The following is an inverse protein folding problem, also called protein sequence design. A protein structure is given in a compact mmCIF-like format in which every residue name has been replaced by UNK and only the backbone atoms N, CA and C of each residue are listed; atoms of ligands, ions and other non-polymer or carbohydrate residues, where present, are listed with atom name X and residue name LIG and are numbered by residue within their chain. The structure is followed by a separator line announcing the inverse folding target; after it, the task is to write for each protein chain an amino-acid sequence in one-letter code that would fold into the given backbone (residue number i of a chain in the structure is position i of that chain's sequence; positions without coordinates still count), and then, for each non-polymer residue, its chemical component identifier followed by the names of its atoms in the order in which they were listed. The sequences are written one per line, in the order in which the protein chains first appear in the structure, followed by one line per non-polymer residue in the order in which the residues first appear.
data_IF_031523971428
#
_entry.id   IF_031523971428
#
_cell.length_a   1.000
_cell.length_b   1.000
_cell.length_c   1.000
_cell.angle_alpha   90.00
_cell.angle_beta   90.00
_cell.angle_gamma   90.00
#
_symmetry.space_group_name_H-M   'P 1'
#
loop_
_entity.id
_entity.type
_entity.pdbx_description
1 polymer ?
#
# COMPACT_ATOMS: atom_id res chain seq x y z
N UNK A 1 -2.55 -14.41 46.85
CA UNK A 1 -2.90 -13.24 45.66
C UNK A 1 -2.85 -13.72 44.48
N UNK A 2 -3.68 -14.14 43.82
CA UNK A 2 -3.46 -15.28 42.49
C UNK A 2 -4.08 -13.90 41.55
N UNK A 3 -3.14 -14.14 40.48
CA UNK A 3 -2.70 -13.40 38.87
C UNK A 3 -3.58 -13.60 38.23
N UNK A 4 -4.73 -14.39 38.21
CA UNK A 4 -5.36 -15.09 37.54
C UNK A 4 -6.63 -14.50 36.61
N UNK A 5 -7.18 -12.93 37.87
CA UNK A 5 -8.22 -12.38 37.39
C UNK A 5 -7.77 -11.23 36.75
N UNK A 6 -7.14 -10.75 36.41
CA UNK A 6 -6.61 -9.95 35.18
C UNK A 6 -6.84 -10.13 34.00
N UNK A 7 -6.43 -11.26 33.50
CA UNK A 7 -6.07 -11.86 31.72
C UNK A 7 -7.67 -12.10 31.70
N UNK A 8 -8.65 -12.48 32.52
CA UNK A 8 -10.28 -12.26 31.83
C UNK A 8 -11.03 -11.19 32.16
N UNK A 9 -10.47 -10.44 33.28
CA UNK A 9 -10.83 -8.78 32.73
C UNK A 9 -10.46 -8.45 31.80
N UNK A 10 -9.52 -8.68 31.31
CA UNK A 10 -9.11 -7.99 30.16
C UNK A 10 -9.82 -8.37 28.54
N UNK A 11 -9.80 -9.70 28.77
CA UNK A 11 -10.62 -10.54 27.77
C UNK A 11 -12.20 -10.03 27.48
N UNK A 12 -13.20 -9.53 28.89
CA UNK A 12 -14.12 -9.63 28.71
C UNK A 12 -14.51 -7.73 28.72
N UNK A 13 -12.98 -7.13 28.85
CA UNK A 13 -13.58 -6.15 28.36
C UNK A 13 -13.21 -5.92 26.47
N UNK A 14 -11.85 -6.76 26.11
CA UNK A 14 -12.17 -6.83 24.68
C UNK A 14 -13.47 -7.32 24.37
N UNK A 15 -13.93 -8.43 24.50
CA UNK A 15 -15.41 -9.05 24.19
C UNK A 15 -16.47 -7.87 24.32
N UNK A 16 -16.80 -7.00 25.65
CA UNK A 16 -17.39 -5.97 26.13
C UNK A 16 -17.20 -4.81 24.53
N UNK A 17 -16.32 -4.35 24.23
CA UNK A 17 -16.05 -3.58 22.88
C UNK A 17 -16.25 -3.94 21.75
N UNK A 18 -16.16 -5.18 21.87
CA UNK A 18 -16.76 -6.44 20.56
C UNK A 18 -18.35 -5.90 20.51
N UNK A 19 -18.81 -6.36 21.41
CA UNK A 19 -20.20 -6.28 21.63
C UNK A 19 -20.68 -4.59 20.94
N UNK A 20 -19.97 -3.90 21.74
CA UNK A 20 -20.69 -2.44 21.58
C UNK A 20 -20.44 -2.31 19.68
N UNK A 21 -18.93 -2.42 19.28
CA UNK A 21 -18.48 -1.82 17.71
C UNK A 21 -18.98 -2.90 16.32
N UNK A 22 -19.68 -4.33 17.06
CA UNK A 22 -20.32 -5.00 16.04
C UNK A 22 -21.98 -5.08 16.13
N UNK A 23 -22.32 -4.18 16.77
CA UNK A 23 -23.75 -4.15 16.73
C UNK A 23 -24.44 -3.39 15.43
N UNK A 24 -24.90 -4.58 14.53
CA UNK A 24 -25.68 -4.27 12.75
C UNK A 24 -26.45 -3.49 13.02
N UNK A 25 -27.39 -3.58 14.27
CA UNK A 25 -29.01 -3.88 14.22
C UNK A 25 -29.43 -2.61 14.57
N UNK A 26 -28.95 -1.25 14.37
CA UNK A 26 -29.53 0.18 14.83
C UNK A 26 -29.41 0.88 13.22
N UNK A 27 -28.26 0.55 12.22
CA UNK A 27 -28.08 1.48 11.18
C UNK A 27 -29.06 0.44 9.88
N UNK A 28 -30.03 -0.67 9.91
CA UNK A 28 -30.71 -1.50 8.86
C UNK A 28 -32.03 -0.25 9.07
N UNK A 29 -32.37 0.08 10.39
CA UNK A 29 -33.62 0.88 10.39
C UNK A 29 -33.72 2.14 9.41
N UNK A 30 -32.81 2.88 9.74
CA UNK A 30 -32.12 3.90 8.94
C UNK A 30 -31.95 3.92 7.71
N UNK A 31 -31.70 3.23 7.23
CA UNK A 31 -31.87 3.21 5.66
C UNK A 31 -32.70 2.55 4.88
N UNK A 32 -33.77 2.48 5.43
CA UNK A 32 -35.18 2.14 4.81
C UNK A 32 -36.57 3.57 5.26
N UNK A 33 -36.03 4.21 5.82
CA UNK A 33 -36.48 5.29 6.41
C UNK A 33 -35.81 6.67 5.90
N UNK A 34 -34.50 7.06 5.28
CA UNK A 34 -34.00 7.79 4.43
C UNK A 34 -35.00 7.97 3.07
N UNK A 35 -35.94 9.04 2.80
CA UNK A 35 -36.27 9.90 1.74
C UNK A 35 -34.39 10.05 0.58
N UNK A 36 -35.02 10.19 -0.38
CA UNK A 36 -33.67 9.56 -1.65
C UNK A 36 -33.28 11.37 -1.40
N UNK A 37 -32.65 11.59 0.05
CA UNK A 37 -31.77 12.69 -0.04
C UNK A 37 -31.10 13.38 -1.47
N UNK A 38 -30.99 14.08 -2.07
CA UNK A 38 -30.36 14.57 -2.82
C UNK A 38 -28.47 14.82 -3.15
N UNK A 39 -27.87 13.73 -2.60
CA UNK A 39 -26.30 13.29 -2.22
C UNK A 39 -26.07 12.52 -3.30
N UNK A 40 -24.76 12.71 -3.33
CA UNK A 40 -24.15 11.41 -4.30
C UNK A 40 -23.99 10.18 -3.72
N UNK A 41 -24.35 9.01 -4.09
CA UNK A 41 -24.13 7.72 -3.48
C UNK A 41 -22.85 7.31 -3.39
N UNK A 42 -22.59 6.71 -2.01
CA UNK A 42 -20.89 6.34 -2.07
C UNK A 42 -21.03 4.93 -1.82
N UNK A 43 -20.15 3.97 -1.25
CA UNK A 43 -19.78 2.75 -0.76
C UNK A 43 -19.25 3.22 0.67
N UNK A 44 -19.74 2.82 1.40
CA UNK A 44 -19.08 3.21 3.49
C UNK A 44 -17.69 2.28 3.40
N UNK A 45 -17.54 1.09 2.80
CA UNK A 45 -16.27 0.18 2.48
C UNK A 45 -16.80 -0.52 3.78
N UNK A 46 -17.85 -1.11 4.05
CA UNK A 46 -18.22 -2.47 5.00
C UNK A 46 -17.06 -3.41 5.25
N UNK A 47 -17.02 -3.92 3.77
CA UNK A 47 -16.05 -5.46 3.66
C UNK A 47 -14.81 -4.63 4.01
N UNK A 48 -13.94 -3.72 3.60
CA UNK A 48 -12.71 -3.17 3.99
C UNK A 48 -12.29 -2.87 5.37
N UNK A 49 -13.48 -2.54 6.29
CA UNK A 49 -13.48 -2.41 7.71
C UNK A 49 -13.52 -3.58 8.27
N UNK A 50 -14.44 -4.09 7.86
CA UNK A 50 -14.19 -6.00 8.28
C UNK A 50 -12.95 -6.61 8.28
N UNK A 51 -12.96 -7.00 6.80
CA UNK A 51 -11.19 -7.19 6.64
C UNK A 51 -10.15 -6.86 7.20
N UNK A 52 -10.26 -5.44 7.48
CA UNK A 52 -9.15 -4.46 7.94
C UNK A 52 -9.48 -5.18 9.84
N UNK A 53 -10.22 -4.72 10.36
CA UNK A 53 -10.25 -5.74 11.84
C UNK A 53 -9.62 -7.39 12.21
N UNK A 54 -10.13 -8.10 10.89
CA UNK A 54 -9.95 -9.68 10.84
C UNK A 54 -8.44 -9.66 11.06
N UNK A 55 -7.41 -9.14 10.18
CA UNK A 55 -6.48 -8.39 9.75
C UNK A 55 -5.94 -8.17 11.33
N UNK A 56 -6.37 -6.86 12.12
CA UNK A 56 -5.81 -6.89 13.48
C UNK A 56 -5.57 -7.97 13.91
N UNK A 57 -6.74 -8.81 14.44
CA UNK A 57 -7.18 -9.45 15.65
C UNK A 57 -5.91 -10.86 14.91
N UNK A 58 -5.70 -10.98 13.31
CA UNK A 58 -4.90 -12.15 13.03
C UNK A 58 -3.35 -11.98 13.36
N UNK A 59 -3.13 -9.96 13.18
CA UNK A 59 -1.66 -9.88 13.53
C UNK A 59 -1.47 -9.83 15.18
N UNK A 60 -2.65 -9.87 16.18
CA UNK A 60 -2.66 -9.73 17.45
C UNK A 60 -2.04 -11.51 17.59
N UNK A 61 -2.88 -12.47 17.24
CA UNK A 61 -2.63 -13.92 17.77
C UNK A 61 -1.25 -13.95 16.80
N UNK A 62 -0.65 -14.32 15.93
CA UNK A 62 0.03 -14.24 15.35
C UNK A 62 1.53 -13.87 16.41
N UNK A 63 0.91 -12.42 16.68
CA UNK A 63 2.32 -11.61 17.44
C UNK A 63 2.57 -12.88 18.94
N UNK A 64 1.38 -12.64 19.55
CA UNK A 64 1.31 -13.51 20.51
C UNK A 64 1.64 -15.07 20.86
N UNK A 65 1.51 -15.71 19.75
CA UNK A 65 1.93 -16.80 19.20
C UNK A 65 3.45 -16.60 18.83
N UNK A 66 4.01 -16.20 17.80
CA UNK A 66 5.32 -16.12 17.76
C UNK A 66 5.97 -15.52 19.54
N UNK A 67 5.61 -14.79 20.45
CA UNK A 67 6.04 -14.59 21.14
C UNK A 67 6.17 -15.34 22.46
N UNK A 68 4.84 -16.58 22.60
CA UNK A 68 5.24 -17.62 23.28
C UNK A 68 6.13 -18.68 22.67
N UNK A 69 6.21 -18.96 21.38
CA UNK A 69 7.27 -19.90 20.83
C UNK A 69 8.59 -19.34 20.81
N UNK A 70 8.74 -18.04 20.57
CA UNK A 70 10.15 -17.14 20.92
C UNK A 70 10.33 -17.81 22.38
N UNK A 71 9.71 -17.08 23.08
CA UNK A 71 10.03 -17.83 24.63
C UNK A 71 10.76 -19.08 24.89
N UNK A 72 9.76 -20.42 24.33
CA UNK A 72 10.15 -21.44 24.05
C UNK A 72 11.21 -22.25 24.16
N UNK A 73 11.09 -21.51 22.72
CA UNK A 73 12.65 -22.06 22.40
C UNK A 73 13.97 -21.45 22.84
N UNK A 74 14.06 -20.07 23.20
CA UNK A 74 15.17 -19.52 24.04
C UNK A 74 15.07 -20.62 24.78
N UNK A 75 14.29 -21.34 26.00
CA UNK A 75 14.41 -21.89 26.75
C UNK A 75 15.02 -23.32 26.54
N UNK A 76 14.32 -24.02 25.71
CA UNK A 76 14.51 -25.23 24.82
C UNK A 76 15.12 -25.16 23.47
N UNK A 77 16.39 -25.28 23.23
CA UNK A 77 16.53 -25.39 21.92
C UNK A 77 16.39 -26.60 21.45
N UNK A 78 15.39 -26.48 20.15
CA UNK A 78 14.74 -27.52 19.29
C UNK A 78 15.92 -27.57 18.27
N UNK A 79 16.32 -28.57 17.75
CA UNK A 79 17.40 -28.91 16.93
C UNK A 79 16.29 -29.70 16.01
N UNK A 80 16.21 -29.41 14.69
CA UNK A 80 15.19 -30.08 13.36
C UNK A 80 16.29 -30.72 12.65
N UNK A 81 16.14 -32.42 12.24
CA UNK A 81 17.10 -32.89 11.69
C UNK A 81 15.83 -32.71 9.89
N UNK A 82 16.76 -32.71 9.56
CA UNK A 82 16.53 -32.03 7.81
C UNK A 82 15.50 -32.95 7.40
N UNK A 83 14.43 -33.60 7.42
CA UNK A 83 13.43 -34.55 6.75
C UNK A 83 12.34 -33.88 6.40
N UNK A 84 12.37 -32.79 5.49
CA UNK A 84 10.90 -32.63 4.49
C UNK A 84 9.89 -31.53 5.31
N UNK A 85 10.59 -30.03 5.04
CA UNK A 85 9.53 -29.52 6.01
C UNK A 85 9.80 -28.08 4.86
N UNK A 86 10.02 -27.56 3.66
CA UNK A 86 10.25 -27.14 2.87
C UNK A 86 8.71 -25.92 3.27
N UNK A 87 8.31 -25.20 4.23
CA UNK A 87 7.26 -24.58 4.31
C UNK A 87 7.37 -22.77 4.84
N UNK A 88 8.11 -22.15 3.68
CA UNK A 88 8.06 -20.79 4.07
C UNK A 88 7.21 -19.96 3.58
N UNK A 89 6.39 -20.38 3.88
CA UNK A 89 5.17 -19.15 3.68
C UNK A 89 3.99 -18.90 4.70
N UNK A 90 4.56 -17.43 5.73
CA UNK A 90 3.72 -16.56 6.53
C UNK A 90 4.31 -15.57 7.05
N UNK A 91 4.45 -14.69 6.51
CA UNK A 91 4.82 -13.40 6.59
C UNK A 91 4.69 -12.58 5.08
N UNK A 92 3.34 -12.84 4.32
CA UNK A 92 3.60 -12.02 3.23
C UNK A 92 1.84 -11.60 3.32
N UNK A 93 1.13 -10.43 4.01
CA UNK A 93 -0.26 -10.48 4.09
C UNK A 93 -0.30 -8.83 4.80
N UNK A 94 0.16 -8.78 6.28
CA UNK A 94 -0.60 -8.10 7.36
C UNK A 94 -0.21 -6.53 7.23
N UNK A 95 1.40 -6.09 6.59
CA UNK A 95 2.10 -5.39 7.28
C UNK A 95 1.59 -3.76 6.27
N UNK A 96 0.81 -3.52 4.79
CA UNK A 96 1.00 -2.93 4.31
C UNK A 96 0.07 -2.46 4.23
N UNK A 97 -1.69 -2.28 4.65
CA UNK A 97 -2.75 -1.73 4.21
C UNK A 97 -3.10 -0.52 5.13
N UNK A 98 -2.33 -0.10 5.84
CA UNK A 98 -2.64 0.18 7.55
C UNK A 98 -1.56 1.88 7.83
N UNK A 99 -0.52 1.52 6.87
CA UNK A 99 0.61 2.95 6.93
C UNK A 99 0.81 3.84 6.40
N UNK A 100 -0.84 4.20 5.40
CA UNK A 100 -0.12 5.19 4.11
C UNK A 100 -1.19 5.52 4.03
N UNK A 101 -2.10 6.53 4.61
CA UNK A 101 -2.86 7.67 4.11
C UNK A 101 -3.74 8.16 5.10
N UNK A 102 -3.59 9.77 4.96
CA UNK A 102 -4.10 11.09 5.93
C UNK A 102 -3.86 11.35 7.01
N UNK A 103 -3.09 12.60 6.65
CA UNK A 103 -3.18 13.56 7.76
C UNK A 103 -4.42 14.20 8.15
N UNK A 104 -4.40 14.88 9.36
CA UNK A 104 -5.26 15.77 9.86
C UNK A 104 -6.40 14.85 10.99
N UNK A 105 -5.30 15.12 12.32
CA UNK A 105 -5.59 14.78 13.63
C UNK A 105 -5.99 13.67 14.36
N UNK A 106 -5.35 13.21 15.17
CA UNK A 106 -5.27 11.67 15.54
C UNK A 106 -3.42 11.34 16.18
N UNK A 107 -3.34 10.23 15.67
CA UNK A 107 -2.09 9.78 16.44
C UNK A 107 -0.73 9.44 15.03
N UNK A 108 -1.19 10.11 13.57
CA UNK A 108 -0.17 10.02 12.23
C UNK A 108 0.66 10.65 12.52
N UNK A 109 1.16 11.52 13.58
CA UNK A 109 2.70 12.42 13.64
C UNK A 109 4.11 11.19 13.18
N UNK A 110 4.99 12.05 12.60
CA UNK A 110 6.08 11.57 12.47
C UNK A 110 6.71 10.39 13.36
N UNK A 111 6.65 10.72 14.63
CA UNK A 111 7.07 9.86 15.22
C UNK A 111 6.54 8.30 15.46
N UNK A 112 5.02 8.49 15.41
CA UNK A 112 4.69 7.15 15.26
C UNK A 112 4.89 6.40 13.87
N UNK A 113 5.26 7.15 12.52
CA UNK A 113 5.28 6.67 11.32
C UNK A 113 6.42 6.30 11.56
N UNK A 114 7.72 6.93 12.17
CA UNK A 114 8.78 6.47 12.33
C UNK A 114 8.69 5.30 13.18
N UNK A 115 8.60 4.81 14.51
CA UNK A 115 8.09 4.15 15.45
C UNK A 115 7.67 2.81 14.58
N UNK A 116 6.52 2.89 13.56
CA UNK A 116 6.02 1.59 13.23
C UNK A 116 6.98 1.77 12.10
N UNK A 117 7.54 2.51 11.02
CA UNK A 117 8.81 2.51 10.33
C UNK A 117 9.68 1.11 11.22
N UNK A 118 10.26 1.66 11.87
CA UNK A 118 11.38 0.66 13.07
C UNK A 118 10.43 -0.58 13.26
N UNK A 119 9.47 -1.03 13.68
CA UNK A 119 8.49 -2.47 13.73
C UNK A 119 8.91 -3.05 12.80
N UNK A 120 8.78 -2.21 11.25
CA UNK A 120 8.75 -2.63 9.88
C UNK A 120 9.62 -3.63 9.49
N UNK A 121 10.36 -2.78 9.51
CA UNK A 121 12.17 -2.61 9.60
C UNK A 121 12.56 -3.89 10.63
N UNK A 122 12.30 -3.76 11.73
CA UNK A 122 12.82 -5.14 12.88
C UNK A 122 11.99 -6.06 12.56
N UNK A 123 10.88 -6.35 11.73
CA UNK A 123 9.88 -7.65 11.74
C UNK A 123 10.75 -8.44 10.59
N UNK A 124 10.96 -7.67 9.52
CA UNK A 124 11.97 -8.09 8.40
C UNK A 124 12.93 -8.79 8.39
N UNK A 125 14.06 -7.61 9.12
CA UNK A 125 15.18 -8.49 9.75
C UNK A 125 15.14 -9.66 10.66
N UNK A 126 14.19 -9.49 11.62
CA UNK A 126 13.79 -10.36 12.68
C UNK A 126 13.55 -11.88 11.65
N UNK A 127 12.34 -11.85 10.57
CA UNK A 127 12.50 -13.13 10.08
C UNK A 127 13.21 -13.75 8.97
N UNK A 128 13.93 -13.21 8.86
CA UNK A 128 15.44 -13.50 8.33
C UNK A 128 16.08 -14.04 8.86
N UNK A 129 16.35 -14.02 10.41
CA UNK A 129 17.16 -14.90 11.26
C UNK A 129 16.18 -15.62 12.08
N UNK A 130 15.67 -16.40 11.69
CA UNK A 130 14.24 -17.27 12.68
C UNK A 130 15.44 -18.52 12.10
N UNK A 131 15.53 -18.87 11.38
CA UNK A 131 16.59 -20.03 10.41
C UNK A 131 18.19 -19.71 10.61
N UNK A 132 18.86 -20.37 11.72
CA UNK A 132 20.35 -20.23 11.73
C UNK A 132 20.98 -21.60 11.27
N UNK A 133 21.83 -21.71 10.02
CA UNK A 133 22.35 -22.97 9.52
C UNK A 133 23.77 -22.98 10.56
N UNK A 134 23.51 -24.22 10.88
CA UNK A 134 25.26 -24.64 11.96
C UNK A 134 25.88 -25.13 10.72
N UNK A 135 27.49 -24.77 10.97
CA UNK A 135 28.60 -25.13 10.20
C UNK A 135 29.75 -26.09 11.20
N UNK A 136 29.04 -27.23 11.65
CA UNK A 136 29.43 -28.04 12.65
C UNK A 136 30.36 -28.58 11.60
N UNK A 137 31.74 -28.20 11.60
CA UNK A 137 32.74 -28.74 11.13
C UNK A 137 33.59 -29.73 11.80
N UNK A 138 32.84 -31.27 10.65
CA UNK A 138 33.65 -32.72 11.27
C UNK A 138 33.16 -33.61 11.01
N UNK A 139 32.10 -33.60 10.76
CA UNK A 139 31.06 -34.99 9.92
C UNK A 139 30.45 -34.73 8.68
N UNK A 140 30.31 -36.03 7.79
CA UNK A 140 29.65 -35.62 6.86
C UNK A 140 28.01 -35.77 6.90
N UNK A 141 27.77 -35.33 8.32
CA UNK A 141 26.62 -35.32 8.61
C UNK A 141 25.85 -34.00 7.98
N UNK A 142 24.73 -33.73 7.41
CA UNK A 142 24.03 -32.74 6.92
C UNK A 142 23.85 -31.58 7.89
N UNK A 143 23.57 -30.26 7.88
CA UNK A 143 23.98 -28.90 7.89
C UNK A 143 22.70 -29.39 9.15
N UNK A 144 22.48 -28.65 10.45
CA UNK A 144 21.17 -28.83 11.26
C UNK A 144 21.05 -27.34 11.39
N UNK A 145 19.70 -27.02 10.78
CA UNK A 145 18.95 -25.67 11.00
C UNK A 145 18.44 -25.84 12.51
N UNK A 146 19.23 -24.84 13.34
CA UNK A 146 18.63 -24.03 14.44
C UNK A 146 17.90 -22.96 14.21
N UNK A 147 16.62 -23.04 15.25
CA UNK A 147 15.33 -22.18 15.21
C UNK A 147 16.36 -20.88 16.23
N UNK A 148 16.05 -19.68 15.88
CA UNK A 148 16.50 -18.57 16.84
C UNK A 148 16.10 -17.79 17.68
N UNK A 149 15.73 -18.41 18.40
CA UNK A 149 14.44 -18.15 19.51
C UNK A 149 14.51 -16.16 20.03
N UNK A 150 15.70 -15.41 20.18
CA UNK A 150 15.98 -14.48 19.80
C UNK A 150 15.34 -13.46 18.78
N UNK A 151 15.12 -14.04 17.55
CA UNK A 151 14.70 -13.21 15.99
C UNK A 151 13.33 -13.78 16.14
N UNK A 152 12.86 -15.26 16.50
CA UNK A 152 11.29 -14.83 16.86
C UNK A 152 10.73 -13.93 18.07
N UNK A 153 11.42 -13.60 19.08
CA UNK A 153 10.89 -12.76 20.23
C UNK A 153 10.94 -11.34 19.76
N UNK A 154 12.15 -10.70 18.72
CA UNK A 154 12.27 -10.11 18.37
C UNK A 154 10.94 -9.64 16.79
N UNK A 155 10.84 -10.55 16.56
CA UNK A 155 9.42 -9.99 15.51
C UNK A 155 8.13 -10.16 16.13
N UNK A 156 8.28 -10.75 17.43
CA UNK A 156 6.90 -10.76 18.05
C UNK A 156 6.59 -9.12 17.99
N UNK A 157 7.79 -8.79 18.95
CA UNK A 157 7.80 -7.49 19.48
C UNK A 157 7.37 -6.81 18.34
N UNK A 158 7.72 -6.74 17.27
CA UNK A 158 7.54 -6.29 16.10
C UNK A 158 6.21 -5.80 15.73
N UNK A 159 5.41 -6.76 15.46
CA UNK A 159 4.41 -7.15 14.99
C UNK A 159 3.54 -6.92 16.45
N UNK A 160 3.66 -6.75 17.12
CA UNK A 160 2.83 -6.51 18.42
C UNK A 160 2.97 -4.52 18.49
N UNK A 161 3.91 -4.42 18.04
CA UNK A 161 4.11 -2.44 17.83
C UNK A 161 3.40 -2.43 17.07
N UNK A 162 3.22 -2.77 15.59
CA UNK A 162 2.48 -2.49 14.18
C UNK A 162 1.01 -2.89 14.78
N UNK A 163 1.26 -4.04 15.61
CA UNK A 163 -1.13 -4.00 16.00
C UNK A 163 -1.08 -2.99 16.83
N UNK A 164 -0.77 -2.09 17.63
CA UNK A 164 -0.73 -1.43 18.62
C UNK A 164 -0.95 -0.32 18.32
N UNK A 165 0.10 0.40 16.85
CA UNK A 165 -0.52 1.49 16.24
C UNK A 165 -1.59 1.49 15.25
N UNK A 166 -1.13 0.34 14.99
CA UNK A 166 -2.54 0.16 14.03
C UNK A 166 -3.84 0.47 14.76
N UNK A 167 -4.41 -0.37 15.87
CA UNK A 167 -5.78 -0.10 17.16
C UNK A 167 -5.43 0.95 17.39
N UNK A 168 -4.28 1.78 17.85
CA UNK A 168 -4.57 3.05 18.24
C UNK A 168 -5.06 4.12 17.18
N UNK A 169 -5.15 3.94 16.24
CA UNK A 169 -5.33 4.47 14.60
C UNK A 169 -6.96 4.46 15.00
N UNK A 170 -7.38 3.45 15.19
CA UNK A 170 -9.12 2.87 14.96
C UNK A 170 -9.75 4.14 15.44
N UNK A 171 -9.60 4.27 17.02
CA UNK A 171 -10.88 5.26 17.81
C UNK A 171 -10.55 6.50 16.98
N UNK A 172 -9.46 6.95 16.34
CA UNK A 172 -9.72 8.07 15.59
C UNK A 172 -9.99 7.76 14.31
N UNK A 173 -10.36 6.94 13.82
CA UNK A 173 -11.38 7.12 12.11
C UNK A 173 -12.40 7.49 12.13
N UNK A 174 -13.72 7.95 13.37
CA UNK A 174 -14.08 8.87 13.42
C UNK A 174 -14.96 9.82 12.86
N UNK A 175 -13.33 10.44 11.84
CA UNK A 175 -13.47 11.22 10.82
C UNK A 175 -13.16 10.66 9.83
N UNK A 176 -13.33 9.30 9.80
CA UNK A 176 -12.92 9.17 7.93
C UNK A 176 -14.03 8.74 7.60
N UNK A 177 -14.18 9.99 6.27
CA UNK A 177 -15.56 9.40 5.65
C UNK A 177 -16.10 8.28 5.27
N UNK A 178 -15.49 7.46 4.33
CA UNK A 178 -15.38 6.47 4.27
C UNK A 178 -14.30 5.60 4.30
N UNK A 179 -14.40 4.08 4.41
CA UNK A 179 -14.03 3.32 4.16
C UNK A 179 -13.42 2.02 2.96
N UNK A 180 -13.76 2.63 1.85
CA UNK A 180 -14.16 2.79 0.61
C UNK A 180 -12.45 3.29 0.15
N UNK A 181 -11.96 2.32 -0.81
CA UNK A 181 -10.41 2.41 -1.57
C UNK A 181 -11.05 3.07 -2.95
N UNK A 182 -11.61 3.36 -2.98
CA UNK A 182 -12.36 4.03 -4.17
C UNK A 182 -12.13 5.66 -4.28
N UNK A 183 -11.35 6.56 -4.67
CA UNK A 183 -11.20 8.03 -4.55
C UNK A 183 -12.36 8.54 -4.92
N UNK A 184 -13.44 7.93 -5.46
CA UNK A 184 -14.78 8.67 -6.60
C UNK A 184 -16.07 8.36 -4.92
N UNK A 185 -15.59 7.28 -4.04
CA UNK A 185 -16.51 7.10 -3.33
C UNK A 185 -16.05 8.03 -1.69
N UNK A 186 -14.36 8.20 -1.86
CA UNK A 186 -14.12 8.97 -1.37
C UNK A 186 -14.05 10.69 -1.19
N UNK A 187 -14.12 11.06 -2.39
CA UNK A 187 -14.55 12.16 -2.79
C UNK A 187 -16.18 12.80 -2.87
N UNK A 188 -16.92 11.70 -3.14
CA UNK A 188 -18.55 11.47 -2.70
C UNK A 188 -19.01 11.45 -1.29
N UNK A 189 -17.84 11.36 -0.54
CA UNK A 189 -18.35 10.94 1.13
C UNK A 189 -18.10 12.66 1.30
N UNK A 190 -16.61 12.95 1.28
CA UNK A 190 -16.38 14.52 1.42
C UNK A 190 -16.87 15.57 1.05
N UNK A 191 -17.68 15.67 -0.13
CA UNK A 191 -19.02 16.49 -0.55
C UNK A 191 -20.34 16.03 0.70
N UNK A 192 -20.17 15.18 0.51
CA UNK A 192 -21.67 14.86 1.12
C UNK A 192 -21.22 15.53 3.29
N UNK A 193 -20.05 15.19 3.49
CA UNK A 193 -19.44 15.96 4.84
C UNK A 193 -19.65 17.46 4.69
N UNK A 194 -19.89 18.09 3.43
CA UNK A 194 -19.28 19.64 3.53
C UNK A 194 -17.84 19.58 3.82
N UNK A 195 -17.07 18.75 3.68
CA UNK A 195 -15.26 19.13 3.59
C UNK A 195 -14.79 19.63 2.45
N UNK A 196 -15.25 19.06 1.11
CA UNK A 196 -15.18 19.22 -0.19
C UNK A 196 -16.31 20.03 -0.70
N UNK A 197 -16.47 21.28 -1.32
CA UNK A 197 -17.18 22.09 -2.39
C UNK A 197 -16.79 21.87 -3.58
N UNK A 198 -17.31 21.63 -4.73
CA UNK A 198 -17.01 21.66 -5.67
C UNK A 198 -17.02 23.10 -6.24
N UNK A 199 -15.89 23.65 -7.14
CA UNK A 199 -15.43 25.35 -7.12
C UNK A 199 -16.66 25.06 -8.63
N UNK A 200 -16.79 25.84 -9.45
CA UNK A 200 -17.76 25.98 -10.20
C UNK A 200 -16.88 26.71 -11.64
N UNK A 201 -16.61 26.33 -12.87
CA UNK A 201 -15.91 26.94 -13.77
C UNK A 201 -14.33 26.04 -13.97
N UNK A 202 -14.24 25.06 -12.87
CA UNK A 202 -13.10 24.03 -13.19
C UNK A 202 -13.57 22.99 -13.80
N UNK A 203 -13.95 23.12 -14.96
CA UNK A 203 -14.23 21.75 -15.91
C UNK A 203 -12.77 20.92 -16.76
N UNK A 204 -11.90 22.02 -16.82
CA UNK A 204 -10.88 21.27 -17.59
C UNK A 204 -9.73 21.70 -17.05
N UNK A 205 -9.49 21.90 -15.85
CA UNK A 205 -8.36 22.15 -15.30
C UNK A 205 -7.66 21.00 -14.40
N UNK A 206 -6.47 20.70 -14.70
CA UNK A 206 -5.80 19.58 -14.31
C UNK A 206 -4.78 20.41 -12.74
N UNK A 207 -4.42 18.75 -11.82
CA UNK A 207 -4.20 19.31 -10.48
C UNK A 207 -2.78 20.92 -10.78
N UNK A 208 -2.62 20.25 -12.28
CA UNK A 208 -1.39 21.50 -12.27
C UNK A 208 -1.34 22.95 -12.63
N UNK A 209 -3.24 23.34 -12.68
CA UNK A 209 -3.80 24.62 -12.67
C UNK A 209 -4.31 25.14 -11.17
N UNK A 210 -4.05 24.63 -10.50
CA UNK A 210 -5.04 24.44 -8.58
C UNK A 210 -4.90 25.83 -8.57
N UNK A 211 -3.64 26.72 -8.57
CA UNK A 211 -3.45 28.00 -8.14
C UNK A 211 -3.68 29.20 -9.46
N UNK A 212 -4.77 28.73 -10.74
CA UNK A 212 -5.04 29.22 -11.84
C UNK A 212 -6.48 29.82 -11.29
N UNK A 213 -6.65 31.13 -11.63
CA UNK A 213 -7.99 31.46 -12.01
C UNK A 213 -8.96 30.64 -12.98
N UNK A 214 -10.32 30.79 -11.94
CA UNK A 214 -11.26 29.91 -12.77
C UNK A 214 -11.57 30.70 -14.47
N UNK A 215 -10.55 30.11 -15.63
CA UNK A 215 -10.72 30.87 -16.99
C UNK A 215 -11.03 29.90 -17.48
N UNK A 216 -11.91 29.94 -18.79
CA UNK A 216 -12.14 29.00 -19.40
C UNK A 216 -11.01 28.41 -20.28
N UNK A 217 -10.58 27.03 -20.47
CA UNK A 217 -8.95 26.58 -21.10
C UNK A 217 -9.63 25.65 -22.18
N UNK A 218 -8.30 25.38 -23.18
CA UNK A 218 -8.82 24.57 -24.35
C UNK A 218 -8.26 23.47 -23.94
N UNK A 219 -8.61 21.90 -24.27
CA UNK A 219 -8.42 20.58 -24.08
C UNK A 219 -6.77 20.55 -24.39
N UNK A 220 -6.52 19.90 -23.77
CA UNK A 220 -4.47 19.45 -23.56
C UNK A 220 -4.68 17.88 -24.63
N UNK A 221 -4.13 17.70 -25.54
CA UNK A 221 -3.87 16.10 -25.81
C UNK A 221 -2.69 15.87 -24.97
N UNK A 222 -1.92 16.02 -24.44
CA UNK A 222 -1.70 15.16 -23.29
C UNK A 222 -1.37 16.01 -22.00
N UNK A 223 -1.40 15.35 -20.45
CA UNK A 223 -1.34 16.11 -19.59
C UNK A 223 0.27 15.95 -19.16
N UNK A 224 0.01 17.11 -18.28
CA UNK A 224 1.50 17.13 -17.28
C UNK A 224 1.94 15.94 -16.56
N UNK A 225 2.96 15.25 -16.48
CA UNK A 225 3.52 14.17 -15.85
C UNK A 225 3.01 14.64 -13.95
N UNK A 226 2.76 13.63 -13.04
CA UNK A 226 2.92 13.58 -11.79
C UNK A 226 3.99 14.02 -11.27
N UNK A 227 5.10 13.59 -11.90
CA UNK A 227 6.14 14.29 -11.08
C UNK A 227 5.68 15.90 -10.71
N UNK A 228 5.57 16.87 -11.79
CA UNK A 228 5.07 18.10 -11.46
C UNK A 228 4.52 18.48 -10.75
N UNK A 229 3.20 17.86 -10.24
CA UNK A 229 1.75 17.94 -9.63
C UNK A 229 2.09 17.91 -8.15
N UNK A 230 2.89 16.97 -7.87
CA UNK A 230 3.42 16.87 -6.33
C UNK A 230 4.40 17.10 -5.92
N UNK A 231 5.21 17.46 -4.76
CA UNK A 231 6.24 17.66 -3.95
C UNK A 231 6.41 16.29 -3.50
N UNK A 232 5.69 15.76 -3.03
CA UNK A 232 5.65 14.09 -2.29
C UNK A 232 6.18 13.18 -3.54
N UNK A 233 5.90 13.00 -4.53
CA UNK A 233 6.31 12.22 -5.95
C UNK A 233 7.35 12.68 -5.72
N UNK A 234 7.79 13.63 -5.66
CA UNK A 234 9.20 13.85 -6.07
C UNK A 234 10.17 13.38 -4.91
N UNK A 235 9.77 13.30 -3.41
CA UNK A 235 10.28 13.10 -2.82
C UNK A 235 10.80 11.58 -2.26
N UNK A 236 9.25 11.11 -2.67
CA UNK A 236 9.54 9.40 -2.69
C UNK A 236 10.23 9.09 -4.12
N UNK A 237 10.60 9.60 -5.33
CA UNK A 237 11.60 9.48 -6.22
C UNK A 237 12.66 9.29 -5.67
N UNK A 238 13.13 10.50 -4.61
CA UNK A 238 14.36 11.03 -4.50
C UNK A 238 14.58 9.77 -3.76
N UNK A 239 13.80 9.49 -2.38
CA UNK A 239 14.20 8.39 -1.36
C UNK A 239 14.34 6.92 -2.01
N UNK A 240 13.74 6.46 -3.40
CA UNK A 240 14.14 5.64 -4.30
C UNK A 240 14.79 5.55 -4.67
N UNK A 241 15.97 6.50 -5.82
CA UNK A 241 17.02 6.49 -6.02
C UNK A 241 18.30 6.66 -5.14
N UNK A 242 18.19 7.34 -4.17
CA UNK A 242 18.89 7.25 -2.51
C UNK A 242 19.34 6.21 -1.92
N UNK A 243 18.51 5.02 -2.33
CA UNK A 243 17.89 3.84 -1.88
C UNK A 243 18.59 2.93 -2.93
N UNK A 244 18.49 3.34 -4.04
CA UNK A 244 19.52 2.37 -4.86
C UNK A 244 20.80 2.59 -5.12
N UNK A 245 21.39 4.45 -4.81
CA UNK A 245 22.73 4.60 -4.73
C UNK A 245 23.10 4.06 -3.40
N UNK A 246 22.67 4.01 -2.24
CA UNK A 246 23.18 2.93 -1.33
C UNK A 246 23.45 2.03 -1.29
N UNK A 247 22.38 1.24 -2.04
CA UNK A 247 22.82 -0.48 -2.20
C UNK A 247 24.17 -0.59 -3.34
N UNK A 248 24.12 0.36 -4.36
CA UNK A 248 25.20 0.62 -4.79
C UNK A 248 26.65 1.01 -4.42
N UNK A 249 26.79 1.82 -3.81
CA UNK A 249 27.68 2.23 -2.69
C UNK A 249 28.12 1.23 -1.74
N UNK A 250 27.06 0.45 -1.01
CA UNK A 250 27.23 -1.04 -0.57
C UNK A 250 28.16 -1.91 -0.93
N UNK A 251 27.13 -2.29 -2.19
CA UNK A 251 27.88 -3.12 -3.66
C UNK A 251 29.47 -3.08 -3.69
N UNK A 252 29.70 -1.58 -3.99
CA UNK A 252 31.47 -1.21 -4.43
C UNK A 252 32.02 -1.41 -2.89
N UNK A 253 31.53 -0.88 -1.98
CA UNK A 253 32.37 -1.62 -0.79
C UNK A 253 32.76 -2.74 -0.72
N UNK A 254 31.86 -3.21 -0.82
CA UNK A 254 32.01 -4.51 -0.44
C UNK A 254 32.91 -5.33 -1.68
N UNK A 255 32.46 -5.12 -2.36
CA UNK A 255 34.16 -5.59 -3.43
C UNK A 255 35.05 -5.14 -3.45
N UNK A 256 35.56 -3.90 -2.71
CA UNK A 256 36.55 -3.31 -2.34
C UNK A 256 37.62 -3.86 -1.15
N UNK A 257 36.30 -4.54 -0.07
CA UNK A 257 37.06 -4.78 1.15
C UNK A 257 37.25 -6.71 0.54
N UNK A 258 36.59 -7.26 -0.25
CA UNK A 258 37.36 -8.46 -0.77
C UNK A 258 38.64 -7.92 -1.72
N UNK A 259 38.80 -7.60 -2.36
CA UNK A 259 39.95 -7.20 -2.88
C UNK A 259 41.31 -6.53 -2.23
N UNK A 260 41.13 -6.33 -1.02
CA UNK A 260 41.94 -5.56 -0.06
C UNK A 260 42.52 -7.17 1.23
N UNK A 261 41.63 -8.05 0.49
CA UNK A 261 42.08 -9.60 1.48
C UNK A 261 41.46 -9.69 3.03
N UNK A 262 40.86 -8.35 3.12
CA UNK A 262 39.76 -8.74 4.15
C UNK A 262 38.99 -10.15 3.91
N UNK A 263 39.12 -11.29 4.56
CA UNK A 263 38.14 -12.52 4.25
C UNK A 263 37.35 -12.37 5.57
N UNK A 264 37.43 -12.12 6.32
CA UNK A 264 36.33 -12.61 7.72
C UNK A 264 34.94 -11.92 7.77
N UNK A 265 34.27 -13.17 7.13
CA UNK A 265 32.63 -12.92 6.86
C UNK A 265 32.48 -12.84 5.36
N UNK A 266 33.23 -13.16 4.71
CA UNK A 266 32.52 -13.07 3.05
C UNK A 266 33.13 -14.44 2.57
N UNK A 267 31.76 -15.47 2.13
CA UNK A 267 32.26 -16.41 1.54
C UNK A 267 32.24 -16.17 -0.12
N UNK A 268 33.49 -16.53 -1.28
CA UNK A 268 33.86 -16.76 -2.10
C UNK A 268 33.21 -18.03 -2.86
N UNK A 269 32.54 -18.81 -2.10
CA UNK A 269 32.87 -20.51 -2.20
C UNK A 269 31.79 -21.09 -3.24
N UNK A 270 30.24 -20.07 -3.45
CA UNK A 270 29.22 -20.51 -3.67
C UNK A 270 29.04 -20.84 -5.21
N UNK A 271 28.60 -21.82 -6.21
CA UNK A 271 27.86 -21.67 -7.35
C UNK A 271 26.64 -21.59 -6.69
N UNK A 272 25.73 -21.13 -8.55
CA UNK A 272 24.26 -21.09 -7.82
C UNK A 272 23.31 -21.10 -8.77
N UNK A 273 22.02 -21.05 -8.90
CA UNK A 273 20.98 -20.87 -9.91
C UNK A 273 20.14 -20.08 -9.31
N UNK A 274 19.57 -19.85 -10.82
CA UNK A 274 18.43 -18.47 -10.26
C UNK A 274 16.71 -18.76 -10.18
N UNK A 275 16.38 -19.75 -10.41
CA UNK A 275 14.87 -19.92 -9.79
C UNK A 275 14.39 -21.34 -9.56
N UNK A 276 13.46 -21.22 -8.52
CA UNK A 276 12.84 -21.96 -7.62
C UNK A 276 11.67 -22.65 -8.92
N UNK A 277 11.20 -23.49 -8.63
CA UNK A 277 9.75 -24.08 -9.16
C UNK A 277 8.35 -23.11 -8.38
N UNK A 278 7.55 -22.98 -9.07
CA UNK A 278 6.67 -22.03 -8.95
C UNK A 278 5.21 -21.97 -8.07
N UNK A 279 5.14 -21.96 -7.10
CA UNK A 279 3.37 -21.45 -6.54
C UNK A 279 3.53 -20.91 -5.72
N UNK A 280 2.94 -19.74 -5.75
CA UNK A 280 2.68 -18.40 -4.13
C UNK A 280 1.89 -17.05 -5.15
N UNK A 281 0.98 -16.73 -4.15
CA UNK A 281 0.24 -15.95 -4.74
C UNK A 281 0.48 -14.15 -4.72
N UNK A 282 -0.60 -13.48 -5.16
CA UNK A 282 -0.41 -11.85 -5.59
C UNK A 282 -1.32 -11.55 -4.15
N UNK A 283 -0.83 -10.42 -3.59
CA UNK A 283 -1.14 -9.25 -3.23
C UNK A 283 -1.24 -7.89 -3.95
N UNK A 284 -1.91 -7.16 -4.67
CA UNK A 284 -1.50 -5.94 -5.76
C UNK A 284 -1.87 -4.67 -5.20
N UNK A 285 -0.26 -3.66 -5.07
CA UNK A 285 -0.51 -2.31 -4.99
C UNK A 285 -0.12 -1.73 -6.12
N UNK A 286 -0.70 -0.45 -6.50
CA UNK A 286 -0.16 0.33 -7.90
C UNK A 286 -1.14 0.96 -8.40
N UNK A 287 -2.68 0.95 -7.94
CA UNK A 287 -3.68 0.76 -8.56
C UNK A 287 -4.10 2.43 -8.56
N UNK A 288 -4.05 3.44 -8.53
CA UNK A 288 -5.23 5.16 -8.52
C UNK A 288 -5.63 5.10 -10.32
N UNK A 289 -4.45 5.49 -10.79
CA UNK A 289 -4.79 6.00 -12.17
C UNK A 289 -5.65 5.54 -12.82
N UNK A 290 -5.81 4.85 -12.83
CA UNK A 290 -6.42 3.88 -14.35
C UNK A 290 -7.73 4.06 -14.47
N UNK A 291 -8.64 3.89 -13.07
CA UNK A 291 -9.84 4.15 -12.82
C UNK A 291 -10.83 5.28 -13.04
N UNK A 292 -9.65 6.66 -13.14
CA UNK A 292 -10.49 8.00 -13.81
C UNK A 292 -10.44 7.65 -15.16
N UNK A 293 -9.49 7.44 -15.86
CA UNK A 293 -9.71 7.45 -17.05
C UNK A 293 -10.58 6.30 -18.07
N UNK A 294 -11.21 5.39 -17.42
CA UNK A 294 -11.96 4.41 -17.47
C UNK A 294 -13.84 5.41 -17.68
N UNK A 295 -13.44 6.52 -17.36
CA UNK A 295 -14.65 7.67 -16.80
C UNK A 295 -14.59 8.37 -18.63
N UNK A 296 -13.91 8.07 -19.39
CA UNK A 296 -13.68 8.65 -20.85
C UNK A 296 -13.40 7.39 -21.87
N UNK A 297 -13.40 6.87 -21.29
CA UNK A 297 -13.81 5.50 -22.15
C UNK A 297 -15.28 4.90 -22.91
N UNK A 298 -15.26 4.28 -23.82
CA UNK A 298 -16.42 4.01 -24.57
C UNK A 298 -17.48 3.50 -23.67
N UNK A 299 -16.89 2.31 -22.47
CA UNK A 299 -17.60 1.65 -21.95
C UNK A 299 -18.03 2.04 -20.56
N UNK A 300 -17.47 3.42 -20.14
CA UNK A 300 -17.69 4.32 -18.73
C UNK A 300 -17.10 3.73 -17.83
N UNK A 301 -17.30 3.95 -16.81
CA UNK A 301 -16.47 3.64 -15.58
C UNK A 301 -17.49 2.98 -14.43
N UNK A 302 -18.23 1.76 -14.37
CA UNK A 302 -18.46 1.35 -13.20
C UNK A 302 -18.40 1.20 -11.65
N UNK A 303 -18.86 1.83 -10.79
CA UNK A 303 -18.20 2.32 -9.38
C UNK A 303 -18.22 0.78 -8.53
N UNK A 304 -19.09 0.31 -8.96
CA UNK A 304 -19.49 -1.49 -8.48
C UNK A 304 -18.40 -2.49 -8.49
N UNK A 305 -17.44 -2.72 -8.73
CA UNK A 305 -16.11 -3.55 -9.10
C UNK A 305 -15.83 -3.94 -7.99
N UNK A 306 -15.86 -5.34 -8.41
CA UNK A 306 -14.68 -6.03 -6.87
C UNK A 306 -13.46 -5.78 -6.89
N UNK A 307 -12.74 -5.14 -5.82
CA UNK A 307 -11.54 -4.75 -5.54
C UNK A 307 -10.15 -5.42 -5.73
N UNK A 308 -10.24 -6.78 -5.40
CA UNK A 308 -9.54 -7.94 -5.73
C UNK A 308 -9.39 -8.00 -7.29
N UNK A 309 -10.54 -7.91 -8.12
CA UNK A 309 -10.54 -8.22 -9.79
C UNK A 309 -10.31 -6.68 -10.39
N UNK A 310 -10.62 -5.56 -9.49
CA UNK A 310 -10.26 -4.03 -9.93
C UNK A 310 -8.64 -4.10 -9.89
N UNK A 311 -7.66 -4.73 -9.05
CA UNK A 311 -6.26 -4.97 -9.28
C UNK A 311 -5.22 -6.03 -10.28
N UNK A 312 -5.71 -7.28 -10.01
CA UNK A 312 -5.62 -8.12 -10.40
C UNK A 312 -5.36 -7.88 -12.40
N UNK A 313 -5.21 -7.00 -12.62
CA UNK A 313 -5.64 -6.68 -13.91
C UNK A 313 -4.54 -5.67 -14.17
N UNK A 314 -4.17 -4.55 -13.64
CA UNK A 314 -3.46 -3.75 -13.41
C UNK A 314 -1.96 -4.33 -13.95
N UNK A 315 -0.93 -4.28 -15.33
CA UNK A 315 0.28 -4.51 -14.92
C UNK A 315 0.97 -3.95 -14.47
N UNK A 316 0.78 -2.39 -14.18
CA UNK A 316 1.32 -1.76 -13.30
C UNK A 316 1.06 -2.15 -11.57
N UNK A 317 0.09 -2.57 -11.29
CA UNK A 317 0.14 -3.01 -9.90
C UNK A 317 0.78 -4.54 -9.78
N UNK A 318 0.80 -5.47 -10.80
CA UNK A 318 1.31 -6.88 -10.86
C UNK A 318 2.55 -6.78 -10.89
N UNK A 319 3.26 -6.05 -11.60
CA UNK A 319 4.79 -5.51 -11.26
C UNK A 319 4.90 -5.01 -10.05
N UNK A 320 4.67 -3.98 -9.49
CA UNK A 320 4.70 -3.91 -8.41
C UNK A 320 4.89 -4.77 -7.48
N UNK A 321 3.31 -5.39 -7.29
CA UNK A 321 3.14 -6.54 -5.99
C UNK A 321 4.83 -7.80 -6.63
N UNK A 322 5.07 -8.07 -7.57
CA UNK A 322 6.45 -9.15 -7.80
C UNK A 322 7.51 -8.62 -7.53
N UNK A 323 7.77 -7.26 -7.64
CA UNK A 323 8.74 -6.72 -6.97
C UNK A 323 9.13 -6.84 -5.70
N UNK A 324 8.04 -7.04 -4.78
CA UNK A 324 8.01 -6.87 -3.78
C UNK A 324 8.39 -8.54 -2.81
N UNK A 325 7.60 -9.63 -3.04
CA UNK A 325 8.20 -10.78 -3.23
C UNK A 325 9.88 -10.66 -3.50
N UNK A 326 10.25 -10.55 -4.38
CA UNK A 326 11.29 -10.29 -5.38
C UNK A 326 12.73 -10.01 -4.31
N UNK A 327 12.59 -8.62 -4.23
CA UNK A 327 13.42 -7.86 -3.58
C UNK A 327 13.57 -8.40 -2.35
N UNK A 328 12.46 -8.61 -1.41
CA UNK A 328 12.53 -9.47 -0.36
C UNK A 328 13.45 -11.06 -0.17
N UNK A 329 12.54 -11.62 -0.96
CA UNK A 329 13.70 -12.69 -1.16
C UNK A 329 15.24 -12.42 -1.78
N UNK A 330 15.52 -11.69 -2.48
CA UNK A 330 16.91 -11.11 -2.89
C UNK A 330 17.96 -10.23 -1.18
N UNK A 331 16.98 -10.07 -0.61
CA UNK A 331 17.44 -9.29 0.59
C UNK A 331 18.02 -10.81 1.51
N UNK A 332 17.04 -10.98 1.85
CA UNK A 332 17.55 -12.86 2.43
C UNK A 332 18.68 -13.05 2.07
N UNK A 333 18.44 -13.92 1.12
CA UNK A 333 19.77 -14.93 0.31
C UNK A 333 20.79 -13.66 0.21
N UNK A 334 20.89 -12.51 0.42
CA UNK A 334 21.86 -11.44 0.67
C UNK A 334 22.79 -10.85 1.90
N UNK A 335 21.96 -11.74 3.16
CA UNK A 335 22.08 -11.69 4.18
C UNK A 335 22.02 -12.90 4.64
N UNK A 336 23.29 -13.90 5.57
CA UNK A 336 23.09 -14.90 6.42
C UNK A 336 23.73 -15.07 7.54
N UNK A 337 23.27 -15.01 8.54
CA UNK A 337 23.77 -14.98 9.81
C UNK A 337 24.33 -16.75 10.03
N UNK A 338 25.13 -16.77 10.57
CA UNK A 338 25.81 -17.88 11.08
C UNK A 338 26.35 -18.18 12.60
N UNK A 339 25.61 -19.23 13.57
CA UNK A 339 25.60 -19.20 14.90
C UNK A 339 27.04 -18.74 14.87
N UNK A 340 28.17 -19.63 14.43
CA UNK A 340 29.70 -19.46 14.85
C UNK A 340 30.60 -18.60 14.36
N UNK A 341 30.15 -18.42 12.94
CA UNK A 341 30.80 -17.02 11.86
C UNK A 341 30.22 -15.67 11.85
N UNK A 342 29.09 -15.79 12.53
CA UNK A 342 28.46 -14.10 12.67
C UNK A 342 28.15 -13.82 11.43
N UNK A 343 27.97 -12.68 11.18
CA UNK A 343 27.07 -12.09 9.97
C UNK A 343 27.95 -11.92 8.57
N UNK A 344 27.58 -13.05 7.71
CA UNK A 344 27.93 -13.60 6.56
C UNK A 344 27.07 -12.77 5.32
N UNK A 345 27.89 -12.28 4.79
CA UNK A 345 27.22 -11.41 3.48
C UNK A 345 28.05 -11.92 2.08
N UNK A 346 26.42 -11.76 1.28
CA UNK A 346 27.13 -12.92 -0.18
C UNK A 346 27.39 -11.61 -1.17
N UNK A 347 28.38 -11.30 -1.91
CA UNK A 347 28.51 -10.24 -2.10
C UNK A 347 27.49 -10.24 -3.86
N UNK A 348 27.35 -11.18 -4.64
CA UNK A 348 27.26 -11.49 -5.30
C UNK A 348 25.58 -11.29 -5.56
N UNK A 349 25.15 -11.65 -4.32
CA UNK A 349 23.65 -11.84 -4.07
C UNK A 349 23.34 -10.15 -3.42
N UNK A 350 24.14 -9.66 -2.86
CA UNK A 350 23.89 -7.71 -2.57
C UNK A 350 23.79 -6.87 -4.57
N UNK A 351 24.48 -7.26 -5.35
CA UNK A 351 24.80 -7.09 -6.52
C UNK A 351 23.32 -7.10 -7.41
N UNK A 352 23.15 -8.59 -6.91
CA UNK A 352 21.35 -8.56 -7.66
C UNK A 352 20.24 -7.62 -6.85
N UNK A 353 20.14 -7.64 -5.30
CA UNK A 353 19.93 -6.60 -4.48
C UNK A 353 19.60 -5.31 -5.32
N UNK A 354 20.98 -4.84 -5.57
CA UNK A 354 21.32 -3.52 -5.79
C UNK A 354 20.78 -3.15 -7.98
N UNK A 355 20.71 -4.03 -8.54
CA UNK A 355 20.08 -4.13 -9.80
C UNK A 355 18.99 -4.22 -9.73
N UNK A 356 18.26 -5.07 -8.79
CA UNK A 356 16.95 -5.17 -8.81
C UNK A 356 16.06 -4.17 -7.83
N UNK A 357 17.14 -3.11 -7.08
CA UNK A 357 16.50 -1.64 -6.45
C UNK A 357 16.67 -0.41 -8.04
N UNK A 358 17.77 -0.92 -8.61
CA UNK A 358 17.91 -0.01 -9.25
C UNK A 358 16.28 0.04 -10.77
N UNK A 359 16.41 -1.81 -11.09
CA UNK A 359 14.91 -1.89 -12.10
C UNK A 359 13.62 -1.10 -11.78
N UNK A 360 13.30 -1.20 -10.28
CA UNK A 360 12.54 -0.65 -9.45
C UNK A 360 12.73 1.21 -9.48
N UNK A 361 13.34 1.78 -9.54
CA UNK A 361 13.79 2.63 -9.24
C UNK A 361 13.47 3.49 -10.62
N UNK A 362 13.83 2.98 -11.82
CA UNK A 362 13.85 2.98 -13.22
C UNK A 362 12.27 3.03 -13.68
N UNK A 363 11.63 1.76 -13.11
CA UNK A 363 10.22 1.30 -13.49
C UNK A 363 9.15 2.91 -13.01
N UNK A 364 9.88 3.00 -11.60
CA UNK A 364 9.18 4.04 -10.75
C UNK A 364 8.89 5.30 -11.66
N UNK A 365 10.51 5.57 -11.71
CA UNK A 365 10.85 7.32 -12.62
C UNK A 365 9.72 6.99 -14.22
N UNK A 366 9.86 5.90 -14.69
CA UNK A 366 9.09 5.66 -16.26
C UNK A 366 7.53 5.88 -16.02
N UNK A 367 7.16 5.25 -14.54
CA UNK A 367 5.57 5.87 -14.56
C UNK A 367 5.38 6.75 -14.51
N UNK A 368 5.85 7.55 -13.51
CA UNK A 368 6.16 8.73 -12.76
C UNK A 368 5.75 9.91 -13.50
N UNK A 369 6.80 9.98 -14.61
CA UNK A 369 7.27 10.85 -16.08
C UNK A 369 6.21 10.39 -16.66
N UNK A 370 5.65 9.32 -17.26
CA UNK A 370 4.87 9.63 -18.32
C UNK A 370 4.06 10.32 -18.38
N UNK A 371 3.37 11.14 -19.38
CA UNK A 371 2.49 11.66 -19.35
C UNK A 371 0.98 11.18 -19.47
N UNK A 372 -0.26 11.51 -19.11
CA UNK A 372 -1.33 10.88 -19.67
C UNK A 372 -1.64 11.42 -20.67
N UNK A 373 -2.44 10.05 -22.01
CA UNK A 373 -2.83 10.91 -22.76
C UNK A 373 -4.14 10.92 -23.17
N UNK A 374 -4.47 12.02 -23.53
CA UNK A 374 -6.25 12.73 -23.49
C UNK A 374 -6.25 14.13 -22.89
N UNK A 375 -7.56 14.40 -23.19
CA UNK A 375 -8.43 15.99 -23.03
C UNK A 375 -8.76 15.58 -22.02
N UNK A 376 -8.83 14.37 -21.00
CA UNK A 376 -9.31 14.25 -19.32
C UNK A 376 -7.90 14.93 -18.80
N UNK A 377 -8.37 15.51 -17.94
CA UNK A 377 -7.91 16.51 -16.77
C UNK A 377 -7.06 15.44 -16.09
N UNK A 378 -5.87 15.67 -15.59
CA UNK A 378 -5.19 14.65 -14.55
C UNK A 378 -5.40 15.06 -13.05
N UNK A 379 -6.21 14.45 -11.98
CA UNK A 379 -6.16 14.64 -10.80
C UNK A 379 -5.09 14.29 -9.72
N UNK A 380 -4.69 13.48 -10.61
CA UNK A 380 -3.12 12.44 -9.63
C UNK A 380 -3.42 11.97 -8.47
N UNK A 381 -4.89 11.93 -8.09
CA UNK A 381 -5.18 11.92 -6.27
C UNK A 381 -5.76 12.64 -5.50
N UNK A 382 -5.71 14.07 -6.25
CA UNK A 382 -6.03 15.36 -5.43
C UNK A 382 -7.79 15.33 -5.65
N UNK A 383 -8.35 15.17 -4.65
CA UNK A 383 -10.05 14.89 -4.25
C UNK A 383 -10.23 15.74 -4.02
N UNK A 384 -9.66 17.47 -4.48
CA UNK A 384 -10.76 18.44 -4.77
C UNK A 384 -10.56 18.95 -6.38
N UNK A 385 -9.75 18.52 -6.82
CA UNK A 385 -9.70 18.42 -8.23
C UNK A 385 -10.90 17.60 -8.97
N UNK A 386 -10.31 16.30 -8.46
CA UNK A 386 -11.38 14.90 -8.94
C UNK A 386 -13.19 16.06 -8.30
N UNK A 387 -12.98 16.65 -7.50
CA UNK A 387 -14.88 17.12 -7.01
C UNK A 387 -15.26 18.14 -8.02
N UNK A 388 -13.85 19.03 -8.43
CA UNK A 388 -14.43 20.11 -9.53
C UNK A 388 -14.89 19.33 -11.11
N UNK A 389 -14.30 18.27 -11.25
CA UNK A 389 -14.54 17.88 -12.96
C UNK A 389 -15.13 16.54 -12.44
N UNK A 390 -15.87 16.43 -11.47
CA UNK A 390 -17.35 15.29 -11.58
C UNK A 390 -18.52 16.61 -10.79
N UNK A 391 -19.41 16.68 -11.67
CA UNK A 391 -20.37 17.53 -11.42
C UNK A 391 -22.12 16.71 -11.60
N UNK A 392 -21.72 15.82 -12.04
CA UNK A 392 -23.01 14.62 -11.84
C UNK A 392 -22.71 13.38 -11.05
N UNK A 393 -23.06 12.86 -10.38
CA UNK A 393 -22.88 11.45 -9.87
C UNK A 393 -23.89 10.48 -10.44
N UNK A 394 -23.24 9.46 -10.56
CA UNK A 394 -23.99 8.19 -10.94
C UNK A 394 -25.21 7.97 -10.25
N UNK A 395 -26.40 7.25 -10.19
CA UNK A 395 -27.27 6.30 -9.36
C UNK A 395 -26.32 4.98 -8.84
N UNK A 396 -27.18 4.39 -8.13
CA UNK A 396 -26.34 3.37 -7.50
C UNK A 396 -25.96 2.39 -8.40
N UNK A 397 -25.20 1.40 -8.90
CA UNK A 397 -24.74 0.89 -9.87
C UNK A 397 -25.09 0.80 -11.15
N UNK A 398 -24.98 2.92 -11.46
CA UNK A 398 -24.93 3.50 -12.69
C UNK A 398 -23.13 3.54 -13.07
N UNK A 399 -22.84 3.61 -14.76
CA UNK A 399 -21.54 3.83 -15.14
C UNK A 399 -21.47 5.47 -14.91
N UNK A 400 -20.17 6.20 -14.59
CA UNK A 400 -19.85 6.87 -14.78
C UNK A 400 -19.33 7.49 -16.34
N UNK A 401 -19.66 8.55 -16.86
CA UNK A 401 -18.74 8.69 -18.30
C UNK A 401 -18.46 10.27 -18.32
N UNK A 402 -17.25 10.64 -18.65
CA UNK A 402 -16.88 12.14 -18.92
C UNK A 402 -17.05 12.34 -20.46
N UNK A 403 -16.83 13.68 -20.56
CA UNK A 403 -17.11 14.07 -22.05
C UNK A 403 -17.85 15.92 -22.11
N UNK A 404 -17.77 15.62 -23.40
CA UNK A 404 -18.34 17.04 -23.78
C UNK A 404 -20.09 17.10 -23.34
N UNK A 405 -20.51 18.10 -22.73
CA UNK A 405 -21.95 18.28 -22.46
C UNK A 405 -22.88 19.20 -23.18
N UNK A 406 -21.98 20.52 -23.11
CA UNK A 406 -22.91 21.50 -23.75
C UNK A 406 -21.96 22.44 -24.42
N UNK A 407 -23.01 23.36 -25.44
CA UNK A 407 -22.08 24.13 -25.88
C UNK A 407 -22.96 25.38 -25.75
N UNK A 408 -22.57 26.60 -24.75
CA UNK A 408 -23.46 28.08 -24.76
C UNK A 408 -22.42 29.13 -25.43
N UNK A 409 -22.57 29.21 -26.72
CA UNK A 409 -21.92 29.97 -27.12
C UNK A 409 -20.48 29.63 -27.89
N UNK A 410 -19.51 30.19 -27.03
CA UNK A 410 -17.86 30.47 -27.86
C UNK A 410 -17.41 29.21 -26.83
N UNK A 411 -18.46 28.99 -25.92
CA UNK A 411 -17.70 28.49 -24.27
C UNK A 411 -18.29 27.09 -24.15
N UNK A 412 -17.54 25.56 -24.52
CA UNK A 412 -18.23 24.73 -24.35
C UNK A 412 -18.54 24.48 -22.37
N UNK A 413 -19.14 22.89 -21.98
CA UNK A 413 -18.83 22.44 -21.30
C UNK A 413 -18.74 20.93 -20.84
N UNK A 414 -18.00 20.63 -20.14
CA UNK A 414 -17.73 19.21 -20.25
C UNK A 414 -17.65 19.00 -18.81
N UNK A 415 -18.13 17.67 -18.11
CA UNK A 415 -18.62 16.82 -17.23
C UNK A 415 -18.45 15.64 -17.09
N UNK A 416 -19.02 14.64 -15.99
CA UNK A 416 -19.74 13.67 -16.00
C UNK A 416 -20.99 13.44 -15.90
N UNK A 417 -21.38 12.48 -16.62
CA UNK A 417 -22.87 12.25 -16.74
C UNK A 417 -23.05 10.85 -16.65
N UNK A 418 -24.19 10.09 -16.49
CA UNK A 418 -24.77 8.74 -15.99
C UNK A 418 -24.98 8.28 -17.07
N UNK A 419 -24.94 9.10 -18.67
CA UNK A 419 -24.99 8.42 -19.77
C UNK A 419 -24.02 8.93 -20.74
N UNK A 420 -24.03 8.21 -21.90
CA UNK A 420 -22.64 8.34 -22.61
C UNK A 420 -22.54 9.57 -23.25
N UNK A 421 -21.56 10.51 -22.78
CA UNK A 421 -21.27 11.25 -23.48
C UNK A 421 -20.15 11.91 -24.68
N UNK A 422 -20.45 13.05 -25.77
CA UNK A 422 -19.61 13.07 -26.81
C UNK A 422 -18.04 13.61 -26.31
N UNK A 423 -17.56 13.29 -27.84
CA UNK A 423 -15.88 13.47 -27.68
C UNK A 423 -16.00 14.91 -27.59
N UNK A 424 -14.71 14.99 -26.80
CA UNK A 424 -13.92 16.36 -26.41
C UNK A 424 -13.93 16.80 -27.77
N UNK A 425 -14.60 18.35 -28.19
CA UNK A 425 -14.25 19.43 -29.18
C UNK A 425 -12.55 19.97 -28.91
N UNK A 426 -11.91 20.17 -29.64
CA UNK A 426 -10.32 20.43 -29.18
C UNK A 426 -10.28 22.08 -29.76
N UNK A 427 -11.22 22.80 -31.08
CA UNK A 427 -11.52 23.58 -31.26
C UNK A 427 -12.22 24.56 -30.29
N UNK A 428 -12.71 24.09 -29.14
CA UNK A 428 -13.75 24.68 -27.97
C UNK A 428 -13.12 25.30 -26.78
N UNK A 429 -13.28 26.34 -26.23
CA UNK A 429 -13.01 26.12 -24.95
C UNK A 429 -13.59 25.92 -23.74
N UNK A 430 -13.52 25.49 -22.77
CA UNK A 430 -14.17 24.90 -21.89
C UNK A 430 -14.43 25.36 -20.79
N UNK A 431 -15.20 25.86 -19.91
CA UNK A 431 -15.82 26.56 -18.76
C UNK A 431 -16.47 25.68 -17.92
N UNK A 432 -16.54 25.23 -16.31
CA UNK A 432 -17.60 24.44 -15.98
C UNK A 432 -18.91 25.72 -15.53
N UNK A 433 -19.88 25.04 -15.63
CA UNK A 433 -21.82 25.52 -15.69
C UNK A 433 -21.30 26.68 -14.54
N UNK A 434 -21.98 27.89 -14.65
CA UNK A 434 -22.02 28.87 -13.87
C UNK A 434 -23.13 28.65 -13.24
N UNK A 435 -23.12 28.47 -11.54
CA UNK A 435 -23.85 28.17 -10.67
C UNK A 435 -24.84 29.02 -10.91
N UNK A 436 -26.24 29.31 -11.56
CA UNK A 436 -27.31 30.11 -11.20
C UNK A 436 -28.08 30.14 -9.84
#
# INVERSE_FOLDING_TARGET
MEPSNSIFAWLDLVQGMFYSYLSPNVELEVEMLSEPSRGPYFNRGELSRNICIVGLYLGLVLGIACLAVGIYTSILPISIGQQGARGEVISLGLNLLITLVNEVYGPNKWYTNLFMLCCIIGSYSSSSLVFLKDHSSGSDDEPVTRICGAAIISLAICLLGQWAVAWWSLPNTHHAPTWSVDPLDTVAACILEGSLHRIPGRCMQSVHNIAAPTIPVPPRHRQQAAYYAHSEVRKVLWALWATAGLGLLWAITIFVVIRTGFVNGISDKGSWSLLPNSQTPSLNMGWFVDAWWLASSEGGLKRDRNILKKMGTSWQSITLFCFKPLIHWLYGLSMTVYFDSGFNMMPVQISYLTVGALCLALFATAIIFKPPKGPQPAAFGHLQTLANLIDEWPTKGGRLYWGHKSEEGSVAHAGTSSEKLGKINFGMLYAGVKSS
#
